data_IF_979715357306
#
_entry.id   IF_979715357306
#
_cell.length_a   1.000
_cell.length_b   1.000
_cell.length_c   1.000
_cell.angle_alpha   90.00
_cell.angle_beta   90.00
_cell.angle_gamma   90.00
#
_symmetry.space_group_name_H-M   'P 1'
#
loop_
_entity.id
_entity.type
_entity.pdbx_description
1 polymer ?
#
# COMPACT_ATOMS: atom_id res chain seq x y z
N UNK A 1 -13.50 4.70 -10.29
CA UNK A 1 -12.84 4.81 -9.24
C UNK A 1 -11.59 4.14 -9.30
N UNK A 2 -10.70 4.35 -8.51
CA UNK A 2 -9.37 3.94 -8.59
C UNK A 2 -8.74 2.98 -7.99
N UNK A 3 -8.33 2.04 -8.40
CA UNK A 3 -7.76 0.96 -7.08
C UNK A 3 -6.14 1.36 -7.42
N UNK A 4 -5.31 1.06 -6.42
CA UNK A 4 -4.01 1.22 -6.11
C UNK A 4 -3.66 0.72 -5.43
N UNK A 5 -1.91 -0.19 -6.36
CA UNK A 5 -1.37 -1.23 -5.41
C UNK A 5 0.05 -0.87 -5.20
N UNK A 6 0.41 -0.87 -3.89
CA UNK A 6 1.64 -1.20 -3.75
C UNK A 6 2.29 -2.45 -3.19
N UNK A 7 3.68 -2.61 -3.81
CA UNK A 7 4.42 -4.08 -3.35
C UNK A 7 5.74 -3.50 -2.17
N UNK A 8 5.43 -4.34 -1.66
CA UNK A 8 7.26 -4.72 -1.05
C UNK A 8 7.28 -6.30 -0.42
N UNK A 9 8.57 -6.49 -0.38
CA UNK A 9 9.00 -8.02 -0.07
C UNK A 9 9.64 -7.74 1.50
N UNK A 10 9.32 -8.29 2.48
CA UNK A 10 9.85 -8.28 3.56
C UNK A 10 10.47 -10.14 3.91
N UNK A 11 11.77 -9.97 4.36
CA UNK A 11 12.26 -11.71 5.30
C UNK A 11 11.07 -12.09 6.03
N UNK A 12 10.95 -12.99 6.09
CA UNK A 12 9.55 -13.78 6.50
C UNK A 12 9.79 -13.95 8.46
N UNK A 13 11.00 -14.09 8.53
CA UNK A 13 11.24 -13.58 10.02
C UNK A 13 11.18 -12.12 10.97
N UNK A 14 10.80 -11.55 10.03
CA UNK A 14 10.43 -9.99 10.32
C UNK A 14 9.01 -9.86 9.96
N UNK A 15 7.93 -10.60 8.94
CA UNK A 15 6.51 -10.10 8.74
C UNK A 15 5.69 -9.83 9.17
N UNK A 16 5.43 -10.65 10.67
CA UNK A 16 4.74 -10.95 11.47
C UNK A 16 4.78 -9.14 12.38
N UNK A 17 5.55 -8.70 12.57
CA UNK A 17 6.17 -7.31 12.84
C UNK A 17 5.52 -6.57 12.09
N UNK A 18 6.32 -6.22 10.88
CA UNK A 18 6.11 -5.60 9.61
C UNK A 18 4.07 -5.02 9.44
N UNK A 19 3.43 -6.61 9.32
CA UNK A 19 2.13 -6.72 9.34
C UNK A 19 1.32 -5.91 10.17
N UNK A 20 1.80 -5.69 11.46
CA UNK A 20 0.73 -5.16 12.46
C UNK A 20 1.30 -4.02 12.31
N UNK A 21 2.49 -3.19 12.27
CA UNK A 21 2.66 -1.72 11.29
C UNK A 21 1.74 -1.59 10.60
N UNK A 22 2.35 -1.98 9.42
CA UNK A 22 0.77 -1.67 7.84
C UNK A 22 -0.57 -1.87 8.60
N UNK A 23 -1.01 -2.53 9.95
CA UNK A 23 -2.13 -2.68 10.09
C UNK A 23 -2.51 -1.26 11.06
N UNK A 24 -1.39 -1.20 11.87
CA UNK A 24 -1.67 0.09 13.31
C UNK A 24 -1.54 1.64 12.83
N UNK A 25 -0.13 1.49 11.90
CA UNK A 25 -0.28 2.82 11.40
C UNK A 25 -0.53 3.01 9.82
N UNK A 26 0.00 2.50 9.07
CA UNK A 26 -0.63 2.44 7.79
C UNK A 26 -2.42 2.83 7.02
N UNK A 27 -2.73 0.88 7.28
CA UNK A 27 -4.24 1.51 7.47
C UNK A 27 -5.07 2.55 7.69
N UNK A 28 -4.87 3.17 8.76
CA UNK A 28 -5.83 4.09 9.01
C UNK A 28 -5.21 5.39 8.94
N UNK A 29 -3.94 5.32 8.32
CA UNK A 29 -3.65 7.08 7.54
C UNK A 29 -4.50 7.04 6.13
N UNK A 30 -4.25 5.81 5.51
CA UNK A 30 -5.20 5.18 3.95
C UNK A 30 -6.40 5.79 4.23
N UNK A 31 -6.89 5.04 5.35
CA UNK A 31 -8.78 5.64 5.69
C UNK A 31 -9.11 6.81 6.01
N UNK A 32 -8.54 7.47 6.74
CA UNK A 32 -7.90 8.90 7.24
C UNK A 32 -8.03 9.85 6.05
N UNK A 33 -8.16 9.66 4.71
CA UNK A 33 -8.03 10.88 3.65
C UNK A 33 -9.63 10.59 2.89
N UNK A 34 -10.18 11.78 3.13
CA UNK A 34 -11.51 11.91 2.46
C UNK A 34 -11.64 11.28 0.72
N UNK A 35 -12.09 10.48 0.66
CA UNK A 35 -12.39 10.03 -1.10
C UNK A 35 -11.74 8.40 -1.31
N UNK A 36 -11.03 8.09 0.05
CA UNK A 36 -11.06 6.77 0.03
C UNK A 36 -11.50 6.07 0.37
N UNK A 37 -11.83 4.89 -0.58
CA UNK A 37 -13.08 3.77 -0.52
C UNK A 37 -12.59 2.44 0.04
N UNK A 38 -11.42 2.35 0.83
CA UNK A 38 -11.11 1.53 1.38
C UNK A 38 -9.76 1.01 0.94
N UNK A 39 -8.95 0.36 2.20
CA UNK A 39 -7.60 0.10 2.16
C UNK A 39 -7.77 -1.58 2.81
N UNK A 40 -6.30 -2.39 2.21
CA UNK A 40 -6.71 -3.81 3.00
C UNK A 40 -4.91 -3.70 2.88
N UNK A 41 -4.26 -4.65 3.93
CA UNK A 41 -3.03 -5.48 3.85
C UNK A 41 -3.16 -6.39 3.33
N UNK A 42 -2.71 -7.11 2.40
CA UNK A 42 -2.52 -8.76 1.26
C UNK A 42 -1.46 -8.97 1.48
N UNK A 43 -1.41 -9.98 2.07
CA UNK A 43 0.61 -10.86 1.86
C UNK A 43 0.27 -12.43 1.51
N UNK A 44 1.65 -12.60 1.06
CA UNK A 44 1.63 -13.70 0.68
C UNK A 44 3.32 -14.53 0.80
N UNK A 45 3.11 -15.59 1.59
CA UNK A 45 4.66 -16.30 2.16
C UNK A 45 5.18 -17.18 0.40
N UNK A 46 6.17 -16.53 0.06
CA UNK A 46 6.94 -17.01 -0.84
C UNK A 46 8.17 -17.40 -0.49
N UNK A 47 9.07 -19.20 -0.13
CA UNK A 47 9.79 -19.37 0.36
C UNK A 47 10.75 -18.70 2.05
N UNK A 48 11.44 -17.87 1.81
CA UNK A 48 12.09 -17.12 3.04
C UNK A 48 11.74 -15.52 2.67
N UNK A 49 11.29 -15.14 2.20
CA UNK A 49 10.08 -13.93 2.28
C UNK A 49 8.31 -13.85 1.85
N UNK A 50 8.30 -12.75 2.55
CA UNK A 50 6.62 -12.41 2.89
C UNK A 50 6.46 -11.30 1.56
N UNK A 51 5.83 -11.20 0.91
CA UNK A 51 4.74 -10.24 -0.07
C UNK A 51 4.10 -9.69 0.64
N UNK A 52 4.12 -8.30 0.56
CA UNK A 52 2.96 -7.30 0.91
C UNK A 52 2.63 -6.43 -0.23
N UNK A 53 1.35 -6.69 0.06
CA UNK A 53 0.70 -5.32 -1.27
C UNK A 53 -0.55 -4.67 -0.17
N UNK A 54 -0.33 -2.94 -0.39
CA UNK A 54 -1.48 -2.25 -0.32
C UNK A 54 -2.29 -2.50 -1.68
N UNK A 55 -3.43 -2.53 -1.38
CA UNK A 55 -4.89 -2.77 -2.15
C UNK A 55 -5.53 -1.72 -2.00
N UNK A 56 -5.64 -0.18 -2.51
CA UNK A 56 -6.74 0.51 -1.48
C UNK A 56 -7.68 1.00 -2.74
N UNK A 57 -8.44 1.65 -2.42
CA UNK A 57 -9.36 2.33 -3.57
C UNK A 57 -10.06 3.91 -3.29
N UNK A 58 -9.97 3.95 -4.20
CA UNK A 58 -10.36 6.04 -4.33
C UNK A 58 -11.09 6.58 -5.46
N UNK A 59 -11.61 6.94 -4.80
CA UNK A 59 -12.44 7.83 -6.18
C UNK A 59 -12.39 8.69 -7.19
N UNK A 60 -10.46 9.06 -7.07
CA UNK A 60 -10.10 9.30 -8.51
C UNK A 60 -8.46 10.16 -8.03
N UNK A 61 -7.68 10.11 -9.41
CA UNK A 61 -6.50 10.39 -9.46
C UNK A 61 -6.13 11.59 -8.48
N UNK A 62 -7.05 12.53 -8.21
CA UNK A 62 -6.46 13.35 -7.38
C UNK A 62 -6.93 13.77 -6.12
N UNK A 63 -7.32 12.79 -5.95
CA UNK A 63 -7.38 12.14 -3.85
C UNK A 63 -6.60 11.46 -3.88
N UNK A 64 -5.67 10.32 -4.99
CA UNK A 64 -4.53 9.52 -4.72
C UNK A 64 -3.26 10.44 -4.23
N UNK A 65 -3.50 11.89 -5.60
CA UNK A 65 -2.44 13.05 -5.55
C UNK A 65 -2.29 13.19 -4.04
N UNK A 66 -3.58 13.76 -3.35
CA UNK A 66 -3.71 14.34 -1.97
C UNK A 66 -2.42 13.18 -1.01
N UNK A 67 -2.51 12.16 -1.74
CA UNK A 67 -2.37 11.46 -0.23
C UNK A 67 -0.67 10.96 -0.31
N UNK A 68 -0.45 10.38 -1.50
CA UNK A 68 0.56 10.35 -2.25
C UNK A 68 1.83 11.43 -2.51
N UNK A 69 1.45 12.47 -3.23
CA UNK A 69 1.78 13.64 -3.24
C UNK A 69 1.90 13.22 -4.81
N UNK A 70 3.04 14.56 -5.86
CA UNK A 70 3.20 14.50 -7.14
C UNK A 70 4.27 13.75 -7.06
N UNK A 71 4.77 12.67 -8.14
CA UNK A 71 4.20 11.99 -9.22
C UNK A 71 3.70 10.91 -8.33
N UNK A 72 1.69 11.40 -9.10
CA UNK A 72 0.89 10.62 -8.27
C UNK A 72 1.43 9.07 -8.36
N UNK A 73 2.04 8.49 -9.14
CA UNK A 73 2.43 6.76 -9.15
C UNK A 73 3.76 6.75 -7.79
N UNK A 74 4.06 7.39 -7.35
CA UNK A 74 4.88 7.68 -6.12
C UNK A 74 5.18 6.57 -4.99
N UNK A 75 5.59 6.17 -4.62
CA UNK A 75 5.32 4.91 -3.49
C UNK A 75 5.90 5.83 -2.24
N UNK A 76 4.46 6.14 -0.81
CA UNK A 76 3.96 6.29 0.01
C UNK A 76 5.53 5.52 0.78
N UNK A 77 6.10 5.96 1.90
CA UNK A 77 6.98 4.93 2.25
C UNK A 77 7.10 5.55 4.20
N UNK A 78 6.77 4.93 5.27
CA UNK A 78 6.29 5.26 6.56
C UNK A 78 8.29 5.10 6.94
N UNK A 79 8.71 5.96 8.07
CA UNK A 79 9.70 5.62 9.01
C UNK A 79 10.09 4.14 9.13
N UNK A 80 9.16 3.20 9.57
CA UNK A 80 9.55 1.82 10.00
C UNK A 80 9.59 1.38 8.50
N UNK A 81 9.52 1.46 7.26
CA UNK A 81 9.63 0.69 5.91
C UNK A 81 11.47 0.21 6.06
N UNK A 82 11.93 0.77 6.17
CA UNK A 82 13.56 1.15 6.03
C UNK A 82 14.43 -0.31 6.51
N UNK A 83 13.39 -0.44 7.93
CA UNK A 83 14.04 -1.49 8.80
C UNK A 83 13.54 -2.99 8.34
N UNK A 84 12.60 -3.16 7.33
CA UNK A 84 12.08 -4.63 7.05
C UNK A 84 11.97 -4.69 5.45
N UNK A 85 12.09 -3.27 4.62
CA UNK A 85 11.91 -4.48 3.52
C UNK A 85 12.80 -4.35 2.68
N UNK A 86 13.46 -5.27 2.04
CA UNK A 86 14.12 -5.59 1.50
C UNK A 86 14.86 -4.62 0.50
N UNK A 87 13.75 -4.75 -0.29
CA UNK A 87 13.76 -2.98 -1.37
C UNK A 87 12.71 -1.69 -1.41
N UNK A 88 12.90 -1.59 -1.92
CA UNK A 88 11.75 0.12 -1.73
C UNK A 88 11.41 0.33 -3.61
N UNK A 89 10.78 -0.31 -4.17
CA UNK A 89 9.60 -0.11 -5.25
C UNK A 89 9.65 1.41 -5.21
N UNK A 90 10.10 2.19 -6.17
CA UNK A 90 9.83 4.19 -6.42
C UNK A 90 8.10 3.62 -6.98
N UNK A 91 7.58 3.13 -7.33
CA UNK A 91 6.40 3.33 -8.19
C UNK A 91 5.26 2.30 -7.69
N UNK A 92 4.21 2.76 -7.65
CA UNK A 92 3.03 2.00 -7.77
C UNK A 92 2.31 1.70 -8.88
N UNK A 93 1.31 1.02 -9.40
CA UNK A 93 0.29 0.82 -10.40
C UNK A 93 -1.08 1.08 -9.80
N UNK A 94 -1.74 2.02 -10.48
CA UNK A 94 -3.36 2.91 -10.97
C UNK A 94 -4.02 2.01 -12.01
N UNK A 95 -5.02 1.41 -11.30
CA UNK A 95 -5.81 0.59 -12.34
C UNK A 95 -7.43 1.45 -12.21
N UNK A 96 -8.14 1.48 -13.00
CA UNK A 96 -9.44 2.00 -13.42
C UNK A 96 -10.31 0.67 -12.98
N UNK A 97 -11.02 1.11 -11.78
CA UNK A 97 -12.22 -0.32 -11.57
C UNK A 97 -13.26 0.11 -12.20
N UNK A 98 -13.77 -1.01 -12.87
CA UNK A 98 -15.36 -1.44 -14.05
C UNK A 98 -15.76 -2.49 -12.99
N UNK A 99 -17.00 -2.21 -12.65
CA UNK A 99 -18.34 -3.03 -11.36
C UNK A 99 -19.23 -3.59 -12.42
N UNK A 100 -20.05 -4.24 -12.15
CA UNK A 100 -21.16 -4.50 -12.68
C UNK A 100 -22.50 -3.78 -11.96
N UNK A 101 -23.37 -3.37 -13.05
CA UNK A 101 -24.00 -2.36 -12.54
C UNK A 101 -25.00 -2.89 -11.28
#
# INVERSE_FOLDING_TARGET
>A
MIARRWHGIVPKAKADAYRQLMLDVAIPDYRSVPGNRGAWCLHREEGDVVHFEMLTFWDDLAVVEAFAGTPVDTAKYYDFDADFLIEKEPHVLHFEVSEAP
#
